data_IF_379505720284
#
_entry.id   IF_379505720284
#
_cell.length_a   1.000
_cell.length_b   1.000
_cell.length_c   1.000
_cell.angle_alpha   90.00
_cell.angle_beta   90.00
_cell.angle_gamma   90.00
#
_symmetry.space_group_name_H-M   'P 1'
#
loop_
_entity.id
_entity.type
_entity.pdbx_description
1 polymer ?
#
# COMPACT_ATOMS: atom_id res chain seq x y z
N UNK A 1 15.17 12.34 -11.35
CA UNK A 1 14.33 12.09 -10.02
C UNK A 1 14.62 10.30 -10.48
N UNK A 2 14.19 9.78 -8.99
CA UNK A 2 14.83 8.23 -8.59
C UNK A 2 13.63 7.97 -7.59
N UNK A 3 13.34 6.64 -7.80
CA UNK A 3 12.20 5.79 -7.27
C UNK A 3 13.43 4.43 -6.49
N UNK A 4 13.03 4.83 -4.90
CA UNK A 4 13.29 3.53 -3.93
C UNK A 4 12.19 2.99 -3.88
N UNK A 5 12.21 1.34 -3.98
CA UNK A 5 11.90 0.38 -3.46
C UNK A 5 12.17 -0.53 -2.24
N UNK A 6 11.53 -0.03 -1.31
CA UNK A 6 12.18 -1.01 0.14
C UNK A 6 12.14 -2.19 -0.02
N UNK A 7 13.19 -3.10 0.35
CA UNK A 7 13.43 -4.25 0.72
C UNK A 7 13.20 -4.60 2.22
N UNK A 8 11.97 -4.99 2.80
CA UNK A 8 12.49 -5.62 3.54
C UNK A 8 12.18 -6.92 4.14
N UNK A 9 12.75 -7.31 3.38
CA UNK A 9 13.02 -8.98 3.21
C UNK A 9 11.99 -10.18 3.05
N UNK A 10 10.91 -9.16 2.78
CA UNK A 10 9.85 -9.87 2.17
C UNK A 10 9.18 -9.12 1.18
N UNK A 11 8.03 -9.83 0.02
CA UNK A 11 7.60 -9.28 -0.88
C UNK A 11 8.07 -9.72 -2.18
N UNK A 12 7.52 -9.68 -3.17
CA UNK A 12 7.51 -9.73 -4.59
C UNK A 12 7.82 -8.65 -5.22
N UNK A 13 9.65 -8.21 -4.97
CA UNK A 13 10.24 -7.24 -4.91
C UNK A 13 10.57 -6.97 -6.78
N UNK A 14 10.93 -7.86 -7.60
CA UNK A 14 11.10 -7.88 -8.38
C UNK A 14 9.78 -7.49 -9.35
N UNK A 15 8.94 -8.19 -9.50
CA UNK A 15 7.55 -7.90 -9.87
C UNK A 15 7.19 -5.64 -9.91
N UNK A 16 7.09 -5.64 -8.25
CA UNK A 16 7.06 -4.16 -8.51
C UNK A 16 8.04 -3.49 -8.90
N UNK A 17 9.38 -3.84 -9.28
CA UNK A 17 10.58 -3.14 -9.18
C UNK A 17 10.28 -2.84 -11.27
N UNK A 18 10.11 -4.04 -11.92
CA UNK A 18 9.37 -4.05 -12.81
C UNK A 18 8.12 -3.44 -13.26
N UNK A 19 7.58 -3.52 -13.13
CA UNK A 19 6.50 -2.73 -12.94
C UNK A 19 6.44 -1.15 -12.95
N UNK A 20 7.33 -0.43 -11.78
CA UNK A 20 7.91 0.93 -11.95
C UNK A 20 8.92 0.90 -12.76
N UNK A 21 9.96 0.16 -13.14
CA UNK A 21 10.98 0.37 -14.34
C UNK A 21 9.97 0.39 -16.03
N UNK A 22 8.82 0.15 -16.17
CA UNK A 22 7.92 -0.29 -17.20
C UNK A 22 7.22 1.46 -17.17
N UNK A 23 6.82 2.19 -16.35
CA UNK A 23 6.47 3.62 -16.26
C UNK A 23 7.23 4.46 -16.17
N UNK A 24 8.13 4.38 -15.78
CA UNK A 24 9.79 5.12 -15.40
C UNK A 24 9.76 5.92 -17.05
N UNK A 25 9.75 7.49 -17.25
CA UNK A 25 9.95 7.80 -18.10
C UNK A 25 11.45 8.70 -17.75
N UNK A 26 11.77 9.09 -19.44
CA UNK A 26 13.25 10.15 -18.89
C UNK A 26 13.45 10.77 -17.83
N UNK A 27 12.06 11.19 -17.56
CA UNK A 27 12.21 12.64 -16.25
C UNK A 27 12.36 12.06 -15.01
N UNK A 28 11.59 10.74 -15.13
CA UNK A 28 11.37 10.06 -13.59
C UNK A 28 12.54 9.00 -12.84
N UNK A 29 13.85 9.01 -14.13
CA UNK A 29 15.40 7.98 -13.75
C UNK A 29 14.86 6.84 -13.18
N UNK A 30 16.07 6.15 -12.80
CA UNK A 30 16.59 4.50 -12.31
C UNK A 30 14.94 4.40 -10.90
N UNK A 31 14.97 3.20 -10.99
CA UNK A 31 14.13 2.15 -9.98
C UNK A 31 15.60 1.53 -9.12
N UNK A 32 15.54 1.66 -8.06
CA UNK A 32 16.03 1.07 -6.89
C UNK A 32 15.31 0.15 -6.40
N UNK A 33 15.69 -1.22 -6.22
CA UNK A 33 15.62 -2.15 -4.77
C UNK A 33 16.19 -2.09 -3.43
N UNK A 34 16.24 -1.48 -2.54
CA UNK A 34 17.77 -0.83 -1.42
C UNK A 34 16.48 -1.17 0.00
N UNK A 35 17.86 -1.47 0.58
CA UNK A 35 17.75 -1.82 2.17
C UNK A 35 18.77 -0.32 2.32
N UNK A 36 19.20 0.32 1.80
CA UNK A 36 20.34 1.97 2.28
C UNK A 36 19.80 2.79 2.35
N UNK A 37 19.87 3.26 3.52
CA UNK A 37 18.98 4.57 3.90
C UNK A 37 19.30 5.80 3.30
N UNK A 38 20.76 5.77 2.61
CA UNK A 38 21.20 7.07 1.88
C UNK A 38 20.36 6.98 0.22
N UNK A 39 20.49 5.60 0.17
CA UNK A 39 19.62 5.79 -1.33
C UNK A 39 18.37 5.83 -0.88
N UNK A 40 17.48 6.11 0.06
CA UNK A 40 16.30 6.39 0.29
C UNK A 40 16.69 8.04 0.46
N UNK A 41 17.26 8.31 1.24
CA UNK A 41 17.34 9.85 1.48
C UNK A 41 17.49 10.61 0.19
N UNK A 42 17.88 9.90 -0.86
CA UNK A 42 18.67 10.37 -2.17
C UNK A 42 17.42 10.43 -3.29
N UNK A 43 16.40 9.24 -3.07
CA UNK A 43 14.77 9.15 -4.08
C UNK A 43 14.38 10.54 -3.90
N UNK A 44 13.56 10.45 -5.13
CA UNK A 44 12.32 11.76 -4.89
C UNK A 44 10.69 10.71 -4.83
N UNK A 45 10.96 9.80 -5.13
CA UNK A 45 9.95 8.79 -5.02
C UNK A 45 10.14 7.17 -3.74
N UNK A 46 9.05 7.37 -2.82
CA UNK A 46 9.32 6.21 -2.12
C UNK A 46 8.27 5.52 -1.91
N UNK A 47 8.28 3.78 -2.23
CA UNK A 47 7.86 2.51 -2.22
C UNK A 47 8.14 1.63 -1.15
N UNK A 48 7.00 1.67 -0.34
CA UNK A 48 6.65 0.40 0.69
C UNK A 48 5.96 -0.94 0.14
N UNK A 49 6.31 -1.89 -0.68
CA UNK A 49 5.47 -2.87 -1.06
C UNK A 49 5.87 -3.95 0.22
N UNK A 50 4.71 -4.67 0.66
CA UNK A 50 4.92 -5.73 1.83
C UNK A 50 4.67 -7.24 1.49
N UNK A 51 4.82 -8.38 1.82
CA UNK A 51 4.13 -9.47 2.03
C UNK A 51 4.50 -10.37 3.30
N UNK A 52 3.49 -11.34 3.16
CA UNK A 52 3.95 -12.20 4.14
C UNK A 52 3.05 -11.36 5.48
N UNK A 53 3.12 -11.94 6.39
CA UNK A 53 2.88 -11.23 8.03
C UNK A 53 3.09 -9.98 8.34
N UNK A 54 2.24 -8.93 8.68
CA UNK A 54 2.50 -8.29 9.38
C UNK A 54 3.85 -7.68 10.29
N UNK A 55 3.98 -8.42 11.25
CA UNK A 55 5.73 -8.47 12.26
C UNK A 55 6.48 -9.14 11.60
N UNK A 56 6.48 -9.70 10.48
CA UNK A 56 7.71 -10.14 10.00
C UNK A 56 8.38 -8.63 8.74
N UNK A 57 7.35 -8.59 8.12
CA UNK A 57 7.61 -7.35 7.52
C UNK A 57 8.27 -5.98 8.05
N UNK A 58 7.69 -5.75 9.32
CA UNK A 58 7.67 -4.41 10.70
C UNK A 58 9.28 -5.10 10.96
N UNK A 59 9.52 -6.68 11.14
CA UNK A 59 10.82 -6.66 11.66
C UNK A 59 11.72 -6.20 10.63
N UNK A 60 11.53 -6.62 9.50
CA UNK A 60 12.33 -6.39 8.03
C UNK A 60 12.61 -5.51 7.70
N UNK A 61 12.33 -4.45 8.28
CA UNK A 61 11.98 -2.82 8.66
C UNK A 61 13.12 -2.05 9.41
N UNK A 62 12.91 -2.85 10.43
CA UNK A 62 13.38 -2.36 12.15
C UNK A 62 15.02 -2.97 12.12
N UNK A 63 14.97 -4.09 10.81
CA UNK A 63 16.29 -4.74 11.35
C UNK A 63 17.36 -3.87 10.71
N UNK A 64 16.99 -3.31 9.79
CA UNK A 64 17.89 -2.11 9.08
C UNK A 64 18.36 -1.02 9.75
N UNK A 65 19.66 -0.67 10.55
CA UNK A 65 19.78 0.43 11.13
C UNK A 65 20.07 2.02 10.23
N UNK A 66 19.28 2.65 10.85
CA UNK A 66 18.90 4.43 10.06
C UNK A 66 17.65 3.89 9.41
N UNK A 67 17.10 3.04 8.59
CA UNK A 67 16.32 2.98 7.53
C UNK A 67 15.15 3.17 7.91
N UNK A 68 14.34 2.78 9.22
CA UNK A 68 12.90 3.37 9.69
C UNK A 68 12.93 5.07 9.99
N UNK A 69 14.14 5.07 10.33
CA UNK A 69 14.89 6.94 10.74
C UNK A 69 14.29 7.64 9.14
N UNK A 70 15.62 6.99 8.60
CA UNK A 70 15.08 7.66 7.07
C UNK A 70 13.95 7.79 6.10
N UNK A 71 13.36 6.46 6.24
CA UNK A 71 11.70 6.34 5.92
C UNK A 71 10.93 7.81 6.56
N UNK A 72 10.93 7.73 7.88
CA UNK A 72 10.28 8.93 8.80
C UNK A 72 10.80 10.51 8.22
N UNK A 73 12.01 10.79 8.50
CA UNK A 73 12.53 11.85 7.62
C UNK A 73 12.14 12.23 6.38
N UNK A 74 12.31 10.85 5.02
CA UNK A 74 11.88 11.77 4.09
C UNK A 74 10.17 11.92 3.80
N UNK A 75 9.85 10.91 4.68
CA UNK A 75 8.27 10.37 3.55
C UNK A 75 7.59 11.60 4.75
N UNK A 76 7.66 11.84 6.24
CA UNK A 76 7.09 12.75 7.09
C UNK A 76 7.40 14.12 7.47
N UNK A 77 8.44 14.42 7.21
CA UNK A 77 9.20 15.38 7.86
C UNK A 77 9.48 16.01 6.65
N UNK A 78 10.26 15.65 5.42
CA UNK A 78 9.97 16.11 4.24
C UNK A 78 9.44 15.95 3.25
N UNK A 79 8.19 15.07 3.10
CA UNK A 79 6.98 15.56 2.21
C UNK A 79 7.14 14.72 0.92
N UNK A 80 7.98 13.77 1.03
CA UNK A 80 8.25 13.16 -0.32
C UNK A 80 7.22 11.88 -0.22
N UNK A 81 6.74 11.94 -1.88
CA UNK A 81 5.49 11.11 -2.28
C UNK A 81 5.94 9.58 -2.02
N UNK A 82 5.11 9.43 -1.19
CA UNK A 82 5.00 7.83 -0.58
C UNK A 82 3.91 7.02 -1.51
N UNK A 83 4.76 5.37 -1.24
CA UNK A 83 3.40 4.30 -1.96
C UNK A 83 3.59 2.86 -0.81
N UNK A 84 2.70 2.65 -0.41
CA UNK A 84 2.91 1.50 0.46
C UNK A 84 1.71 0.68 -0.08
N UNK A 85 2.31 -0.84 -0.42
CA UNK A 85 1.37 -1.62 -0.82
C UNK A 85 1.40 -2.99 -0.28
N UNK A 86 -0.04 -3.20 -0.12
CA UNK A 86 -0.74 -4.11 0.67
C UNK A 86 -0.17 -4.10 2.18
N UNK A 87 1.01 -5.36 2.84
CA UNK A 87 1.72 -4.88 3.91
C UNK A 87 2.59 -3.56 4.13
N UNK A 88 2.61 -3.40 3.22
CA UNK A 88 3.29 -1.57 3.54
C UNK A 88 2.53 -0.20 3.52
N UNK A 89 1.01 -0.79 3.15
CA UNK A 89 0.46 0.04 3.35
C UNK A 89 -0.36 -0.52 4.66
N UNK A 90 -0.75 -1.32 5.66
CA UNK A 90 -0.81 -1.52 6.72
C UNK A 90 -0.35 -1.22 7.91
N UNK A 91 1.16 -0.68 7.16
CA UNK A 91 2.53 -0.50 7.75
C UNK A 91 2.64 0.97 8.58
N UNK A 92 1.87 1.62 7.56
CA UNK A 92 1.07 3.35 8.04
C UNK A 92 0.69 3.57 9.30
N UNK A 93 -0.36 2.26 9.57
CA UNK A 93 -1.21 2.16 10.95
C UNK A 93 -0.76 2.33 12.32
N UNK A 94 -1.57 2.66 13.36
CA UNK A 94 -0.90 3.00 14.95
C UNK A 94 -0.14 1.55 14.87
N UNK A 95 -1.14 0.05 15.05
CA UNK A 95 -1.19 -0.73 15.03
C UNK A 95 -1.27 -2.67 14.70
N UNK A 96 -1.07 -3.54 14.28
CA UNK A 96 -1.62 -4.69 13.80
C UNK A 96 -1.74 -5.65 14.57
N UNK A 97 -2.71 -6.33 14.79
CA UNK A 97 -3.27 -7.72 15.56
C UNK A 97 -3.12 -8.90 14.87
N UNK A 98 -2.22 -9.27 13.91
CA UNK A 98 -2.15 -10.00 12.94
C UNK A 98 -1.09 -10.86 14.04
N UNK A 99 -1.59 -12.03 14.95
CA UNK A 99 -0.73 -12.92 15.51
C UNK A 99 -0.69 -12.51 16.93
N UNK A 100 -0.12 -11.05 16.67
CA UNK A 100 0.78 -10.34 18.71
C UNK A 100 0.19 -8.85 17.87
N UNK A 101 -0.16 -7.87 18.89
CA UNK A 101 -0.26 -6.57 18.50
C UNK A 101 1.54 -6.09 18.41
N UNK A 102 1.44 -5.47 17.18
CA UNK A 102 2.66 -5.37 16.77
C UNK A 102 2.45 -3.45 16.08
N UNK A 103 3.54 -2.68 16.74
CA UNK A 103 3.21 -1.51 16.14
C UNK A 103 3.34 -1.53 14.76
N UNK A 104 2.57 -0.42 13.87
CA UNK A 104 2.98 0.23 12.98
C UNK A 104 3.98 1.28 13.16
N UNK A 105 3.93 1.97 12.02
CA UNK A 105 4.53 3.56 11.25
C UNK A 105 3.69 4.56 12.22
N UNK A 106 2.40 4.50 12.57
CA UNK A 106 1.88 5.54 12.70
C UNK A 106 1.62 6.68 12.28
N UNK A 107 1.68 6.54 10.91
CA UNK A 107 1.58 7.70 9.96
C UNK A 107 0.17 7.76 9.86
N UNK A 108 -0.73 7.10 9.75
CA UNK A 108 -2.13 6.98 9.34
C UNK A 108 -2.97 6.71 10.35
N UNK A 109 -3.80 7.36 11.40
CA UNK A 109 -4.28 6.74 12.50
C UNK A 109 -5.63 5.52 12.28
N UNK A 110 -5.28 4.39 13.26
CA UNK A 110 -5.88 3.23 12.77
C UNK A 110 -5.46 1.75 13.15
N UNK A 111 -6.09 1.28 12.93
CA UNK A 111 -5.29 -0.35 13.51
C UNK A 111 -5.35 -1.33 11.91
N UNK A 112 -4.69 -2.33 12.00
CA UNK A 112 -4.72 -3.81 11.21
C UNK A 112 -5.41 -5.02 11.90
N UNK A 113 -6.63 -5.20 11.71
CA UNK A 113 -7.06 -6.26 11.90
C UNK A 113 -7.66 -7.42 11.06
N UNK A 114 -8.08 -8.70 11.36
CA UNK A 114 -8.35 -9.83 10.53
C UNK A 114 -9.70 -9.27 9.84
N UNK A 115 -9.61 -9.67 8.27
CA UNK A 115 -11.08 -9.19 8.01
C UNK A 115 -12.34 -10.77 8.40
N UNK A 116 -13.42 -10.37 8.45
CA UNK A 116 -14.37 -11.20 8.68
C UNK A 116 -16.06 -11.09 7.69
N UNK A 117 -15.28 -11.51 6.65
CA UNK A 117 -16.42 -11.11 5.34
C UNK A 117 -17.94 -11.69 5.49
N UNK A 118 -17.64 -12.97 6.85
CA UNK A 118 -19.24 -13.85 6.68
C UNK A 118 -19.52 -13.47 8.33
N UNK A 119 -19.55 -12.40 8.47
CA UNK A 119 -19.84 -11.30 9.91
C UNK A 119 -21.53 -11.42 9.78
N UNK A 120 -22.15 -10.97 8.19
CA UNK A 120 -23.47 -10.99 8.05
C UNK A 120 -24.43 -11.82 7.30
N UNK A 121 -23.24 -12.91 6.94
CA UNK A 121 -23.84 -13.77 6.13
C UNK A 121 -25.16 -14.33 6.76
N UNK A 122 -26.46 -14.85 5.61
CA UNK A 122 -27.72 -15.42 6.44
C UNK A 122 -27.45 -16.80 5.99
N UNK A 123 -27.85 -17.71 6.41
CA UNK A 123 -27.23 -19.19 6.55
C UNK A 123 -27.61 -19.66 4.80
N UNK A 124 -28.29 -19.14 3.84
CA UNK A 124 -28.90 -19.46 2.41
C UNK A 124 -27.31 -19.10 1.85
N UNK A 125 -26.53 -18.44 1.91
CA UNK A 125 -25.56 -17.28 1.41
C UNK A 125 -24.38 -18.51 1.20
N UNK A 126 -23.34 -18.99 0.32
CA UNK A 126 -22.11 -19.37 0.33
C UNK A 126 -21.14 -18.57 1.03
N UNK A 127 -20.50 -19.08 1.80
CA UNK A 127 -19.35 -18.18 2.97
C UNK A 127 -18.08 -17.77 1.43
N UNK A 128 -17.81 -16.45 2.08
CA UNK A 128 -16.37 -15.99 1.57
C UNK A 128 -15.52 -16.37 2.01
N UNK A 129 -14.28 -17.20 1.31
CA UNK A 129 -12.74 -17.38 1.55
C UNK A 129 -12.25 -16.30 2.20
N UNK A 130 -11.24 -16.79 3.71
CA UNK A 130 -9.95 -15.80 3.52
C UNK A 130 -9.15 -16.74 3.48
N UNK A 131 -7.85 -16.33 2.93
CA UNK A 131 -7.68 -15.27 2.41
C UNK A 131 -8.81 -14.11 1.48
N UNK A 132 -9.06 -13.17 1.05
CA UNK A 132 -9.41 -12.30 -0.04
C UNK A 132 -8.45 -12.41 -0.88
N UNK A 133 -8.98 -13.04 -1.95
CA UNK A 133 -7.86 -13.43 -3.02
C UNK A 133 -8.14 -13.72 -4.58
N UNK A 134 -7.80 -12.57 -5.33
CA UNK A 134 -8.54 -12.31 -6.66
C UNK A 134 -8.40 -10.91 -7.23
N UNK A 135 -9.62 -10.64 -8.15
CA UNK A 135 -9.67 -9.30 -8.64
C UNK A 135 -10.91 -9.13 -8.16
N UNK A 136 -11.35 -7.94 -7.53
CA UNK A 136 -12.12 -7.33 -6.82
C UNK A 136 -12.40 -5.87 -7.51
N UNK A 137 -13.47 -5.21 -7.40
CA UNK A 137 -13.73 -3.90 -7.72
C UNK A 137 -13.37 -2.93 -7.02
N UNK A 138 -13.14 -1.36 -7.27
CA UNK A 138 -13.05 -0.61 -5.73
C UNK A 138 -14.44 0.59 -6.00
N UNK A 139 -14.44 1.07 -4.84
CA UNK A 139 -15.39 2.33 -4.66
C UNK A 139 -14.44 3.23 -4.55
N UNK A 140 -14.34 4.46 -5.21
CA UNK A 140 -13.61 5.43 -5.10
C UNK A 140 -14.47 6.39 -4.53
N UNK A 141 -14.19 7.11 -3.35
CA UNK A 141 -14.54 8.09 -2.71
C UNK A 141 -14.14 9.87 -2.90
N UNK A 142 -12.84 9.02 -3.58
CA UNK A 142 -11.92 10.83 -3.62
C UNK A 142 -11.63 10.58 -4.99
N UNK A 143 -12.52 11.03 -6.14
CA UNK A 143 -11.90 10.44 -7.01
C UNK A 143 -11.07 11.86 -7.94
N UNK A 144 -11.01 12.88 -7.27
CA UNK A 144 -9.83 13.93 -7.44
C UNK A 144 -8.77 13.84 -7.08
N UNK A 145 -8.44 12.51 -6.29
CA UNK A 145 -7.17 12.31 -5.84
C UNK A 145 -6.08 11.82 -6.92
N UNK A 146 -4.85 12.78 -7.18
CA UNK A 146 -4.65 12.60 -8.36
C UNK A 146 -3.69 11.20 -8.66
N UNK A 147 -3.42 10.34 -7.50
CA UNK A 147 -2.93 8.81 -7.93
C UNK A 147 -4.16 8.19 -8.80
N UNK A 148 -5.59 8.71 -8.67
CA UNK A 148 -6.32 8.04 -9.05
C UNK A 148 -6.39 8.60 -10.34
N UNK A 149 -6.56 9.50 -10.85
CA UNK A 149 -6.85 10.24 -11.94
C UNK A 149 -6.45 8.98 -13.32
N UNK A 150 -8.15 8.99 -14.13
CA UNK A 150 -7.74 8.04 -14.82
C UNK A 150 -8.25 6.90 -14.67
N UNK A 151 -8.83 6.76 -13.41
CA UNK A 151 -9.50 5.20 -12.71
C UNK A 151 -10.50 5.33 -12.75
N UNK A 152 -11.31 4.58 -13.01
CA UNK A 152 -12.97 4.86 -13.08
C UNK A 152 -13.18 4.09 -11.49
N UNK A 153 -14.29 4.61 -11.09
CA UNK A 153 -15.18 3.82 -10.13
C UNK A 153 -15.53 2.62 -10.38
N UNK A 154 -15.28 1.18 -10.41
CA UNK A 154 -15.32 0.23 -10.08
C UNK A 154 -14.48 -0.55 -11.15
N UNK A 155 -13.56 -0.13 -11.77
CA UNK A 155 -12.14 -0.67 -11.66
C UNK A 155 -11.71 -1.64 -11.24
N UNK A 156 -11.43 -2.71 -11.56
CA UNK A 156 -10.80 -4.19 -11.04
C UNK A 156 -9.49 -3.69 -10.56
N UNK A 157 -9.36 -4.69 -9.57
CA UNK A 157 -7.69 -4.56 -8.73
C UNK A 157 -7.58 -5.84 -8.20
N UNK A 158 -6.35 -7.03 -8.27
CA UNK A 158 -5.66 -8.06 -7.81
C UNK A 158 -5.33 -7.90 -6.25
N UNK A 159 -6.45 -8.22 -5.73
CA UNK A 159 -6.37 -9.01 -4.20
C UNK A 159 -5.81 -9.57 -3.35
N UNK A 160 -4.70 -10.15 -2.27
CA UNK A 160 -4.30 -11.18 -1.62
C UNK A 160 -4.27 -10.89 -0.07
N UNK A 161 -5.11 -10.67 0.56
CA UNK A 161 -4.79 -10.56 1.71
C UNK A 161 -5.70 -11.32 3.08
N UNK A 162 -5.54 -11.39 4.23
CA UNK A 162 -6.28 -12.14 5.20
C UNK A 162 -6.75 -10.76 6.33
N UNK A 163 -6.12 -9.60 6.50
CA UNK A 163 -5.99 -8.49 7.86
C UNK A 163 -6.31 -7.46 6.79
N UNK A 164 -6.99 -6.39 7.22
CA UNK A 164 -7.28 -4.97 6.68
C UNK A 164 -6.59 -3.33 7.33
N UNK A 165 -6.78 -3.00 6.90
CA UNK A 165 -6.24 -1.91 7.41
C UNK A 165 -7.35 -0.99 8.08
N UNK A 166 -8.12 -0.50 9.26
CA UNK A 166 -9.16 0.01 9.46
C UNK A 166 -8.67 1.01 10.23
N UNK A 167 -9.15 2.38 8.59
CA UNK A 167 -8.44 3.94 9.22
C UNK A 167 -9.48 4.32 10.07
N UNK A 168 -9.42 5.13 11.26
CA UNK A 168 -9.69 5.88 12.18
C UNK A 168 -10.72 6.97 12.00
N UNK A 169 -9.55 7.80 10.71
CA UNK A 169 -10.59 9.14 10.05
C UNK A 169 -11.26 8.75 8.73
N UNK A 170 -12.47 9.36 8.24
CA UNK A 170 -12.88 8.69 7.88
C UNK A 170 -11.99 9.88 6.03
N UNK A 171 -11.53 10.69 6.14
CA UNK A 171 -10.84 11.63 4.99
C UNK A 171 -9.70 11.02 4.52
N UNK A 172 -9.21 9.78 5.23
CA UNK A 172 -8.08 8.79 5.24
C UNK A 172 -8.60 7.83 4.45
N UNK A 173 -9.99 7.25 4.46
CA UNK A 173 -10.49 6.38 3.39
C UNK A 173 -10.45 6.66 1.95
N UNK A 174 -9.73 6.59 0.88
CA UNK A 174 -10.04 6.80 -0.35
C UNK A 174 -10.65 6.16 -1.25
N UNK A 175 -10.63 4.85 -1.07
CA UNK A 175 -11.66 3.92 -1.57
C UNK A 175 -11.47 2.53 -0.76
N UNK A 176 -12.74 2.00 -1.24
CA UNK A 176 -13.18 0.33 -0.58
C UNK A 176 -13.70 -0.62 -1.87
N UNK A 177 -13.24 -1.67 -0.99
CA UNK A 177 -13.99 -3.07 -2.10
C UNK A 177 -14.87 -3.65 -1.43
N UNK A 178 -15.93 -4.25 -1.96
CA UNK A 178 -16.92 -5.44 -0.92
C UNK A 178 -16.32 -6.56 -1.15
N UNK A 179 -16.64 -7.18 0.12
CA UNK A 179 -15.85 -8.52 0.42
C UNK A 179 -16.98 -9.20 1.45
N UNK A 180 -18.34 -9.02 1.18
CA UNK A 180 -19.48 -9.54 2.18
C UNK A 180 -19.08 -8.27 3.33
N UNK A 181 -17.87 -7.90 3.67
CA UNK A 181 -17.57 -6.85 4.49
C UNK A 181 -17.03 -5.41 3.62
N UNK A 182 -16.89 -4.05 4.17
CA UNK A 182 -15.92 -3.43 3.35
C UNK A 182 -14.91 -3.08 3.82
N UNK A 183 -14.35 -3.76 2.84
CA UNK A 183 -12.42 -3.82 2.42
C UNK A 183 -12.03 -1.93 2.66
N UNK A 184 -11.00 -2.08 3.78
CA UNK A 184 -10.19 -0.76 2.81
C UNK A 184 -9.24 -0.88 1.67
N UNK A 185 -9.41 -0.69 0.72
CA UNK A 185 -9.04 -0.44 -0.57
C UNK A 185 -7.69 0.22 -0.69
N UNK A 186 -8.44 1.84 -0.76
CA UNK A 186 -6.56 2.75 -0.49
C UNK A 186 -7.26 3.57 0.53
N UNK A 187 -6.30 3.95 1.30
CA UNK A 187 -5.61 5.26 1.83
C UNK A 187 -4.89 6.36 1.66
N UNK A 188 -5.23 7.82 2.12
CA UNK A 188 -4.53 8.68 2.05
C UNK A 188 -4.44 9.61 2.76
N UNK A 189 -2.81 10.42 2.83
CA UNK A 189 -2.86 11.40 3.79
C UNK A 189 -1.62 12.70 3.33
N UNK A 190 -2.25 13.69 3.02
CA UNK A 190 -0.80 14.37 2.54
C UNK A 190 -0.12 13.86 1.50
N UNK A 191 1.03 13.63 1.59
CA UNK A 191 1.95 13.08 0.62
C UNK A 191 2.16 11.49 0.09
N UNK A 192 1.30 11.21 1.36
CA UNK A 192 1.03 9.26 1.57
C UNK A 192 0.04 8.81 0.70
N UNK A 193 0.18 7.58 -0.16
CA UNK A 193 -1.00 7.14 -0.49
C UNK A 193 -0.63 5.36 -0.23
N UNK A 194 -1.51 5.00 0.24
CA UNK A 194 -1.37 3.22 0.27
C UNK A 194 -2.46 2.60 0.10
N UNK A 195 -2.10 1.15 -1.13
CA UNK A 195 -3.61 0.39 -1.60
C UNK A 195 -3.24 -1.27 -1.20
N UNK A 196 -4.35 -1.34 -0.82
CA UNK A 196 -4.59 -2.99 -0.14
C UNK A 196 -3.68 -4.08 -1.25
N UNK A 197 -4.66 -3.80 -2.72
CA UNK A 197 -4.31 -4.40 -4.11
C UNK A 197 -2.85 -3.93 -4.14
N UNK A 198 -2.21 -5.32 -5.26
CA UNK A 198 -1.39 -5.31 -5.33
C UNK A 198 -1.34 -4.30 -6.95
N UNK A 199 -0.85 -3.51 -7.20
CA UNK A 199 -0.66 -2.38 -8.18
C UNK A 199 -0.23 -2.92 -9.45
N UNK A 200 1.23 -3.61 -9.15
CA UNK A 200 1.99 -4.53 -10.27
C UNK A 200 1.50 -5.58 -10.57
N UNK A 201 0.33 -6.25 -10.02
CA UNK A 201 -0.35 -7.71 -10.73
C UNK A 201 -1.95 -6.89 -11.46
N UNK A 202 -1.75 -5.96 -11.13
CA UNK A 202 -3.38 -5.48 -11.56
C UNK A 202 -3.38 -4.49 -12.79
N UNK A 203 -2.76 -5.31 -14.02
CA UNK A 203 -2.41 -5.36 -15.18
C UNK A 203 -2.35 -3.52 -15.31
N UNK A 204 -3.77 -3.13 -16.65
CA UNK A 204 -3.74 -1.54 -16.88
C UNK A 204 -3.89 -0.92 -16.22
N UNK A 205 -4.93 -1.15 -15.04
CA UNK A 205 -5.27 -0.21 -14.01
C UNK A 205 -4.65 0.05 -13.06
N UNK A 206 -3.33 -1.31 -12.79
CA UNK A 206 -2.30 -1.05 -11.50
C UNK A 206 -1.22 -0.42 -12.32
N UNK A 207 -1.04 -0.21 -13.51
CA UNK A 207 -0.09 0.70 -14.03
C UNK A 207 -0.15 1.95 -14.44
N UNK A 208 -1.60 2.28 -14.86
CA UNK A 208 -2.13 3.86 -14.57
C UNK A 208 -1.87 4.21 -13.24
N UNK A 209 -1.98 3.73 -12.04
CA UNK A 209 -2.04 3.93 -10.76
C UNK A 209 -0.55 4.34 -10.58
N UNK A 210 0.78 3.53 -10.83
CA UNK A 210 1.81 3.16 -10.64
C UNK A 210 2.47 4.79 -11.33
N UNK A 211 1.67 5.29 -12.81
CA UNK A 211 1.98 6.08 -13.67
C UNK A 211 1.80 7.38 -12.93
N UNK A 212 0.61 7.39 -12.33
CA UNK A 212 0.20 8.83 -12.06
C UNK A 212 0.75 8.91 -10.38
N UNK A 213 1.23 7.85 -9.71
CA UNK A 213 2.04 8.42 -8.19
C UNK A 213 3.62 8.98 -8.78
N UNK A 214 4.05 8.36 -10.06
CA UNK A 214 5.27 9.09 -10.66
C UNK A 214 5.07 10.52 -10.99
N UNK A 215 4.05 10.66 -11.28
CA UNK A 215 3.85 12.16 -11.80
C UNK A 215 3.18 13.05 -10.44
N UNK A 216 2.85 12.46 -9.37
CA UNK A 216 1.96 13.17 -8.52
C UNK A 216 3.20 14.06 -7.60
N UNK A 217 2.58 15.11 -7.77
CA UNK A 217 3.45 16.40 -6.31
C UNK A 217 2.26 16.90 -5.35
N UNK A 218 2.48 15.91 -4.53
CA UNK A 218 1.85 16.80 -3.27
C UNK A 218 1.62 17.76 -2.76
#
# INVERSE_FOLDING_TARGET
MSVAIIDCGSGNLRSAAKAFEKMVTKTTGPVYVTKCPDVVAKANFIVLPGQGAFPNVKKGLDSVPGLRESLKEQVVDCGKPFLGICVGMQLMADISHEYMPTDGLGWLPGEVSKIDPNRYLKNEDEPFKVPHMGWNAVTIYDLDHPVLNNIDNGSYFYFVHSFQFKVKKKNHLIATADYGVMITAVVGRDNMIGTQFHPEKSQGMGLRLIQNFLTWCP
#
